data_IF_251284677090
#
_entry.id   IF_251284677090
#
_cell.length_a   1.000
_cell.length_b   1.000
_cell.length_c   1.000
_cell.angle_alpha   90.00
_cell.angle_beta   90.00
_cell.angle_gamma   90.00
#
_symmetry.space_group_name_H-M   'P 1'
#
loop_
_entity.id
_entity.type
_entity.pdbx_description
1 polymer ?
#
# COMPACT_ATOMS: atom_id res chain seq x y z
N UNK A 1 -14.91 -2.98 2.19
CA UNK A 1 -14.48 -2.29 0.82
C UNK A 1 -12.97 -2.56 0.86
N UNK A 2 -11.98 -3.32 1.17
CA UNK A 2 -10.48 -3.56 1.59
C UNK A 2 -11.00 -5.04 0.38
N UNK A 3 -11.93 -5.62 0.45
CA UNK A 3 -11.90 -7.22 -0.08
C UNK A 3 -12.55 -6.74 -1.97
N UNK A 4 -13.01 -5.81 -2.11
CA UNK A 4 -13.33 -5.00 -3.58
C UNK A 4 -12.19 -4.14 -4.26
N UNK A 5 -11.28 -3.19 -3.41
CA UNK A 5 -9.69 -2.92 -3.65
C UNK A 5 -8.91 -3.98 -3.97
N UNK A 6 -8.95 -4.94 -3.08
CA UNK A 6 -8.11 -6.01 -3.68
C UNK A 6 -8.32 -6.80 -4.75
N UNK A 7 -9.75 -6.73 -5.26
CA UNK A 7 -10.24 -7.28 -6.27
C UNK A 7 -9.71 -6.53 -7.68
N UNK A 8 -10.02 -5.17 -7.77
CA UNK A 8 -9.50 -4.04 -8.27
C UNK A 8 -8.02 -3.79 -8.55
N UNK A 9 -7.19 -4.14 -8.05
CA UNK A 9 -5.75 -4.11 -7.87
C UNK A 9 -5.39 -5.55 -8.54
N UNK A 10 -5.62 -6.74 -8.41
CA UNK A 10 -5.60 -7.96 -8.87
C UNK A 10 -6.14 -7.88 -10.56
N UNK A 11 -7.28 -7.26 -10.65
CA UNK A 11 -7.53 -6.76 -12.06
C UNK A 11 -6.68 -6.05 -13.27
N UNK A 12 -6.41 -4.66 -12.12
CA UNK A 12 -5.29 -3.75 -13.24
C UNK A 12 -4.02 -4.48 -13.22
N UNK A 13 -3.52 -5.23 -12.52
CA UNK A 13 -1.77 -5.47 -12.75
C UNK A 13 -1.92 -6.79 -12.75
N UNK A 14 -2.75 -7.59 -12.73
CA UNK A 14 -3.13 -9.11 -12.96
C UNK A 14 -2.67 -9.71 -11.68
N UNK A 15 -1.94 -11.10 -11.65
CA UNK A 15 -1.55 -12.37 -10.78
C UNK A 15 -0.23 -11.82 -9.99
N UNK A 16 -0.55 -10.48 -9.22
CA UNK A 16 0.06 -10.13 -8.15
C UNK A 16 0.11 -10.90 -7.26
N UNK A 17 1.35 -11.26 -7.06
CA UNK A 17 1.61 -11.87 -5.72
C UNK A 17 1.54 -11.08 -4.40
N UNK A 18 0.65 -10.65 -3.92
CA UNK A 18 0.62 -9.61 -3.00
C UNK A 18 1.51 -9.95 -1.63
N UNK A 19 1.23 -11.58 -1.11
CA UNK A 19 2.36 -11.88 -0.19
C UNK A 19 3.73 -11.94 0.16
N UNK A 20 4.30 -11.79 -1.11
CA UNK A 20 6.00 -11.34 -1.85
C UNK A 20 5.97 -9.53 -1.57
N UNK A 21 4.89 -8.99 -1.80
CA UNK A 21 4.66 -7.36 -2.18
C UNK A 21 4.46 -6.75 -0.84
N UNK A 22 5.12 -4.98 -1.62
CA UNK A 22 5.45 -4.51 0.23
C UNK A 22 3.80 -3.88 -0.66
N UNK A 23 2.80 -3.66 0.19
CA UNK A 23 1.45 -3.02 0.16
C UNK A 23 0.80 -2.04 1.41
N UNK A 24 0.43 -0.82 0.83
CA UNK A 24 -0.10 -0.32 1.86
C UNK A 24 -1.67 -0.35 1.35
N UNK A 25 -2.56 -0.01 1.25
CA UNK A 25 -3.96 0.47 1.57
C UNK A 25 -4.53 1.42 1.98
N UNK A 26 -4.54 2.77 1.28
CA UNK A 26 -5.17 3.80 2.22
C UNK A 26 -6.46 4.23 2.06
N UNK A 27 -7.23 4.00 2.98
CA UNK A 27 -9.05 4.72 2.25
C UNK A 27 -8.97 5.74 3.07
N UNK A 28 -9.49 6.95 2.69
CA UNK A 28 -9.38 8.33 3.39
C UNK A 28 -8.28 8.72 3.76
N UNK A 29 -6.82 8.16 3.73
CA UNK A 29 -6.02 9.04 3.90
C UNK A 29 -5.02 8.32 4.98
N UNK A 30 -6.28 7.31 5.22
CA UNK A 30 -5.71 6.85 6.52
C UNK A 30 -5.46 4.88 6.12
N UNK A 31 -4.10 4.35 6.58
CA UNK A 31 -3.72 2.98 6.57
C UNK A 31 -4.76 2.39 7.01
N UNK A 32 -5.12 1.03 6.21
CA UNK A 32 -6.14 -0.13 6.68
C UNK A 32 -5.80 -1.58 6.30
N UNK A 33 -4.75 -0.96 5.60
CA UNK A 33 -4.13 -3.07 5.33
C UNK A 33 -2.53 -2.39 4.79
N UNK A 34 -1.67 -3.23 5.43
CA UNK A 34 -0.13 -3.00 5.47
C UNK A 34 0.65 -4.51 5.63
N UNK A 35 1.48 -4.76 4.41
CA UNK A 35 2.10 -5.77 4.23
C UNK A 35 3.64 -5.02 3.94
N UNK A 36 4.55 -5.51 4.15
CA UNK A 36 6.02 -5.64 3.91
C UNK A 36 6.76 -6.55 2.90
N UNK A 37 7.50 -6.68 2.17
CA UNK A 37 8.40 -7.60 0.91
C UNK A 37 9.16 -7.59 1.91
N UNK A 38 10.21 -8.50 1.60
CA UNK A 38 11.60 -8.97 1.85
C UNK A 38 12.52 -8.01 1.76
N UNK A 39 12.22 -7.14 1.07
CA UNK A 39 13.32 -5.92 0.60
C UNK A 39 12.79 -4.26 1.07
N UNK A 40 11.45 -4.43 1.36
CA UNK A 40 11.15 -2.88 1.20
C UNK A 40 9.65 -3.05 2.52
N UNK A 41 10.19 -2.33 3.77
CA UNK A 41 9.44 -2.33 4.70
C UNK A 41 8.93 -0.76 4.51
N UNK A 42 7.53 -0.58 4.82
CA UNK A 42 6.09 0.43 5.17
C UNK A 42 6.00 0.39 6.14
N UNK A 43 5.98 1.83 6.92
CA UNK A 43 5.69 2.06 8.80
C UNK A 43 5.09 3.14 8.39
N UNK A 44 5.11 3.46 9.51
CA UNK A 44 4.16 4.53 10.02
C UNK A 44 5.03 5.89 10.63
N UNK A 45 4.74 7.08 10.18
CA UNK A 45 5.44 7.97 10.32
C UNK A 45 5.14 8.48 11.88
N UNK A 46 6.19 8.68 12.45
CA UNK A 46 5.67 9.36 14.14
C UNK A 46 5.32 10.44 14.35
N UNK A 47 5.42 11.96 13.58
CA UNK A 47 4.76 12.95 14.16
C UNK A 47 3.49 13.62 12.77
N UNK A 48 3.78 12.40 11.54
CA UNK A 48 2.70 12.89 10.94
C UNK A 48 1.42 11.50 10.32
N UNK A 49 0.27 11.93 9.42
CA UNK A 49 -0.55 10.56 8.66
C UNK A 49 0.16 10.09 7.81
N UNK A 50 1.46 10.34 7.26
CA UNK A 50 1.93 9.71 6.52
C UNK A 50 2.68 8.06 6.57
N UNK A 51 3.51 8.38 5.71
CA UNK A 51 4.40 6.86 6.07
C UNK A 51 5.53 6.69 5.58
N UNK A 52 6.84 5.68 5.82
CA UNK A 52 7.83 5.83 5.70
C UNK A 52 8.09 4.77 4.78
N UNK A 53 8.80 4.37 4.14
CA UNK A 53 9.15 3.47 2.65
C UNK A 53 10.27 3.60 2.44
N UNK A 54 10.81 2.12 3.62
CA UNK A 54 12.51 1.95 2.88
C UNK A 54 12.69 0.93 2.15
N UNK A 55 13.25 1.25 1.24
CA UNK A 55 13.58 0.62 0.02
C UNK A 55 14.89 -0.14 0.07
N UNK A 56 15.56 -1.06 0.13
CA UNK A 56 16.81 -1.79 -0.09
C UNK A 56 17.36 -1.67 -1.30
N UNK A 57 18.54 -1.42 -1.48
CA UNK A 57 19.10 -1.66 -2.79
C UNK A 57 18.92 -2.88 -3.32
N UNK A 58 18.59 -4.03 -2.90
CA UNK A 58 18.51 -5.55 -3.14
C UNK A 58 17.32 -5.70 -4.02
N UNK A 59 16.18 -5.24 -3.51
CA UNK A 59 14.71 -5.11 -3.91
C UNK A 59 14.29 -5.41 -5.39
N UNK A 60 15.40 -5.66 -6.42
CA UNK A 60 15.56 -5.28 -7.55
C UNK A 60 14.37 -6.30 -8.34
N UNK A 61 12.91 -5.78 -9.16
CA UNK A 61 12.35 -6.43 -9.49
C UNK A 61 11.17 -6.54 -8.46
N UNK A 62 11.03 -6.30 -7.49
CA UNK A 62 9.92 -6.21 -6.07
C UNK A 62 9.12 -4.88 -6.39
N UNK A 63 7.77 -4.56 -6.09
CA UNK A 63 7.10 -3.90 -6.46
C UNK A 63 6.47 -3.30 -4.93
N UNK A 64 5.50 -2.43 -5.06
CA UNK A 64 5.23 -1.28 -3.88
C UNK A 64 4.03 -0.80 -4.38
N UNK A 65 2.97 -0.91 -3.65
CA UNK A 65 1.47 -0.66 -3.87
C UNK A 65 1.28 -0.39 -2.76
N UNK A 66 0.84 1.48 -2.92
CA UNK A 66 -0.04 2.50 -2.27
C UNK A 66 -1.19 3.15 -2.85
N UNK A 67 -2.20 2.14 -2.84
CA UNK A 67 -3.25 2.42 -3.33
C UNK A 67 -4.05 3.29 -2.21
N UNK A 68 -4.63 4.54 -3.20
CA UNK A 68 -5.54 5.40 -2.14
C UNK A 68 -6.99 5.13 -2.76
N UNK A 69 -7.96 4.95 -1.74
CA UNK A 69 -9.81 4.81 -2.16
C UNK A 69 -10.02 5.88 -1.33
N UNK A 70 -10.91 6.86 -2.38
CA UNK A 70 -11.40 7.68 -1.73
C UNK A 70 -13.29 7.65 -2.07
N UNK A 71 -13.91 8.01 -0.98
CA UNK A 71 -14.89 7.32 -0.72
C UNK A 71 -16.83 8.16 -0.10
N UNK A 72 -15.49 9.23 0.60
CA UNK A 72 -16.17 10.43 0.85
C UNK A 72 -15.71 11.90 0.77
N UNK A 73 -16.60 12.38 0.06
CA UNK A 73 -16.09 14.18 0.01
C UNK A 73 -15.34 14.76 1.57
N UNK A 74 -14.70 15.87 1.48
CA UNK A 74 -13.89 16.95 2.36
C UNK A 74 -13.02 15.91 3.08
N UNK A 75 -12.12 14.76 2.48
CA UNK A 75 -10.44 13.94 2.76
C UNK A 75 -9.69 15.01 2.77
N UNK A 76 -9.14 15.41 3.82
CA UNK A 76 -8.10 16.27 4.33
C UNK A 76 -6.94 15.07 4.36
N UNK A 77 -5.39 15.79 3.47
CA UNK A 77 -4.39 15.34 3.13
C UNK A 77 -3.75 15.75 4.74
#
# INVERSE_FOLDING_TARGET
MLENTMKLLKKLYGDINFSNSAINVRENCSSCMRNNSNNVVISDMDDKSGINILVKSSARGEMVFIPAIINKSNVND
#
